data_IF_882089182553
#
_entry.id   IF_882089182553
#
_cell.length_a   1.000
_cell.length_b   1.000
_cell.length_c   1.000
_cell.angle_alpha   90.00
_cell.angle_beta   90.00
_cell.angle_gamma   90.00
#
_symmetry.space_group_name_H-M   'P 1'
#
loop_
_entity.id
_entity.type
_entity.pdbx_description
1 polymer ?
#
# COMPACT_ATOMS: atom_id res chain seq x y z
N UNK A 1 -22.32 -5.26 -6.64
CA UNK A 1 -22.53 -3.48 -5.74
C UNK A 1 -20.30 -3.16 -5.87
N UNK A 2 -19.83 -2.22 -6.49
CA UNK A 2 -18.66 -1.55 -6.43
C UNK A 2 -18.38 -1.64 -4.71
N UNK A 3 -17.60 -2.10 -4.12
CA UNK A 3 -17.37 -2.22 -2.79
C UNK A 3 -16.33 -0.43 -2.72
N UNK A 4 -17.61 0.40 -2.44
CA UNK A 4 -16.89 1.77 -2.30
C UNK A 4 -15.61 2.25 -1.35
N UNK A 5 -15.79 1.21 -0.24
CA UNK A 5 -15.10 1.27 0.95
C UNK A 5 -13.47 1.70 0.95
N UNK A 6 -13.17 0.77 -0.25
CA UNK A 6 -11.14 1.00 0.17
C UNK A 6 -11.44 1.50 -2.00
N UNK A 7 -11.91 2.20 -2.17
CA UNK A 7 -11.82 2.99 -3.92
C UNK A 7 -11.19 4.64 -3.29
N UNK A 8 -10.30 4.66 -4.29
CA UNK A 8 -9.88 6.27 -3.99
C UNK A 8 -8.81 6.03 -5.00
N UNK A 9 -8.01 7.56 -5.16
CA UNK A 9 -6.99 7.67 -5.57
C UNK A 9 -5.74 7.71 -4.56
N UNK A 10 -4.59 6.93 -5.65
CA UNK A 10 -3.57 6.35 -4.27
C UNK A 10 -2.78 7.13 -3.73
N UNK A 11 -2.57 8.82 -3.96
CA UNK A 11 -2.51 9.90 -3.40
C UNK A 11 -3.25 10.30 -2.32
N UNK A 12 -4.28 9.96 -1.52
CA UNK A 12 -5.19 10.11 -0.97
C UNK A 12 -5.66 8.64 0.17
N UNK A 13 -5.14 7.20 -0.33
CA UNK A 13 -5.30 6.20 0.36
C UNK A 13 -4.12 5.98 1.61
N UNK A 14 -5.30 5.94 2.53
CA UNK A 14 -4.27 6.04 3.94
C UNK A 14 -5.02 5.20 4.90
N UNK A 15 -4.13 4.17 6.30
CA UNK A 15 -5.00 3.63 6.92
C UNK A 15 -5.66 2.52 6.46
N UNK A 16 -7.05 1.59 6.91
CA UNK A 16 -7.15 0.61 6.09
C UNK A 16 -7.55 0.42 4.79
N UNK A 17 -7.81 1.28 4.17
CA UNK A 17 -8.10 1.42 2.64
C UNK A 17 -6.51 0.74 2.34
N UNK A 18 -5.19 1.83 2.38
CA UNK A 18 -4.01 1.72 2.03
C UNK A 18 -3.91 -0.04 2.41
N UNK A 19 -4.07 0.04 3.37
CA UNK A 19 -3.82 -1.54 3.55
C UNK A 19 -4.59 -2.59 3.34
N UNK A 20 -5.80 -2.31 2.64
CA UNK A 20 -6.47 -3.43 1.76
C UNK A 20 -5.76 -3.60 0.80
N UNK A 21 -5.61 -2.57 -0.19
CA UNK A 21 -4.90 -2.51 -1.59
C UNK A 21 -3.40 -3.64 -1.30
N UNK A 22 -2.54 -2.98 0.22
CA UNK A 22 -1.22 -4.31 0.04
C UNK A 22 -1.54 -5.37 0.15
N UNK A 23 -2.86 -5.62 1.25
CA UNK A 23 -3.12 -6.91 0.88
C UNK A 23 -3.10 -7.74 -0.08
N UNK A 24 -4.40 -7.05 -1.14
CA UNK A 24 -5.04 -7.36 -1.98
C UNK A 24 -3.31 -7.67 -3.23
N UNK A 25 -2.62 -6.27 -3.15
CA UNK A 25 -1.03 -6.79 -3.33
C UNK A 25 -0.46 -7.97 -2.94
N UNK A 26 -0.11 -8.56 -2.01
CA UNK A 26 0.80 -9.36 -1.39
C UNK A 26 -0.59 -10.90 -1.32
N UNK A 27 -1.63 -10.94 -2.02
CA UNK A 27 -2.30 -12.08 -2.26
C UNK A 27 -1.89 -12.34 -3.76
N UNK A 28 -2.21 -10.82 -4.71
CA UNK A 28 -1.57 -11.33 -6.08
C UNK A 28 0.32 -12.09 -6.60
N UNK A 29 0.88 -11.54 -5.67
CA UNK A 29 2.26 -11.50 -5.56
C UNK A 29 2.22 -13.57 -4.83
N UNK A 30 1.56 -13.70 -4.16
CA UNK A 30 1.58 -15.40 -3.86
C UNK A 30 0.49 -16.06 -4.48
N UNK A 31 -0.13 -15.29 -5.79
CA UNK A 31 -0.88 -16.38 -6.38
C UNK A 31 -2.06 -16.74 -5.75
N UNK A 32 -2.67 -16.11 -4.55
CA UNK A 32 -3.68 -16.74 -4.21
C UNK A 32 -4.73 -15.53 -4.66
N UNK A 33 -6.17 -15.89 -4.56
CA UNK A 33 -7.33 -15.17 -4.35
C UNK A 33 -7.76 -14.44 -3.17
N UNK A 34 -7.66 -13.01 -3.59
CA UNK A 34 -7.72 -12.11 -1.98
C UNK A 34 -9.37 -12.46 -1.66
N UNK A 35 -9.47 -12.27 -0.42
CA UNK A 35 -11.08 -12.23 0.69
C UNK A 35 -11.66 -10.88 1.24
N UNK A 36 -12.17 -10.14 0.81
CA UNK A 36 -12.62 -9.00 1.64
C UNK A 36 -13.19 -9.78 2.91
N UNK A 37 -13.25 -10.78 3.22
CA UNK A 37 -14.15 -11.06 4.41
C UNK A 37 -12.92 -11.31 5.49
N UNK A 38 -11.65 -12.19 4.28
CA UNK A 38 -10.21 -12.52 5.19
C UNK A 38 -9.64 -11.07 6.03
N UNK A 39 -9.45 -10.41 4.54
CA UNK A 39 -8.75 -8.83 5.10
C UNK A 39 -9.58 -8.12 6.49
N UNK A 40 -10.70 -7.85 6.42
CA UNK A 40 -11.54 -7.44 7.63
C UNK A 40 -11.88 -7.91 8.72
N UNK A 41 -11.29 -9.24 9.07
CA UNK A 41 -11.36 -10.04 9.57
C UNK A 41 -9.49 -10.16 10.69
N UNK A 42 -8.82 -10.36 9.58
CA UNK A 42 -7.64 -10.00 10.06
C UNK A 42 -7.35 -8.86 10.32
N UNK A 43 -7.56 -7.43 9.58
CA UNK A 43 -7.61 -6.29 9.84
C UNK A 43 -8.29 -5.68 11.52
N UNK A 44 -9.40 -6.55 11.81
CA UNK A 44 -9.54 -6.15 12.58
C UNK A 44 -9.03 -6.71 14.29
N UNK A 45 -8.19 -8.11 13.65
CA UNK A 45 -7.14 -9.01 14.98
C UNK A 45 -5.84 -8.51 14.60
N UNK A 46 -5.81 -6.96 14.12
CA UNK A 46 -4.41 -6.12 14.00
C UNK A 46 -3.39 -6.81 12.97
N UNK A 47 -3.69 -7.42 12.55
CA UNK A 47 -3.07 -8.17 11.35
C UNK A 47 -3.20 -6.81 10.06
N UNK A 48 -2.39 -7.24 8.81
CA UNK A 48 -2.62 -6.40 8.03
C UNK A 48 -2.20 -4.83 8.36
N UNK A 49 -1.85 -4.60 9.14
CA UNK A 49 -1.43 -3.22 9.09
C UNK A 49 0.15 -2.93 8.70
N UNK A 50 0.10 -2.33 7.49
CA UNK A 50 1.21 -2.77 6.33
C UNK A 50 1.71 -0.94 6.59
N UNK A 51 0.77 -0.01 6.31
CA UNK A 51 1.34 1.46 6.49
C UNK A 51 1.67 1.66 7.46
N UNK A 52 2.14 0.67 8.52
CA UNK A 52 2.45 1.29 10.17
C UNK A 52 3.26 0.00 10.59
N UNK A 53 3.38 -0.82 10.17
CA UNK A 53 4.64 -1.68 9.75
C UNK A 53 5.82 -1.60 10.06
N UNK A 54 6.76 -0.69 10.68
CA UNK A 54 7.69 -0.33 10.19
C UNK A 54 8.77 -1.64 9.88
N UNK A 55 8.86 -2.99 10.47
CA UNK A 55 9.84 -3.85 9.32
C UNK A 55 8.99 -3.86 8.20
N UNK A 56 8.33 -3.69 7.55
CA UNK A 56 8.18 -3.84 6.08
C UNK A 56 8.99 -2.91 5.48
N UNK A 57 9.02 -2.08 6.11
CA UNK A 57 9.70 -0.70 4.80
C UNK A 57 10.86 -1.27 4.39
N UNK A 58 11.47 -1.82 4.63
CA UNK A 58 13.34 -2.71 4.40
C UNK A 58 12.80 -3.36 3.30
N UNK A 59 12.33 -4.42 3.76
CA UNK A 59 11.77 -5.30 2.44
C UNK A 59 10.96 -4.41 1.80
N UNK A 60 9.93 -3.87 1.30
CA UNK A 60 9.51 -2.89 0.08
C UNK A 60 10.85 -2.15 -0.77
N UNK A 61 11.59 -1.26 0.03
CA UNK A 61 12.76 -1.03 -0.61
C UNK A 61 13.90 -1.94 -1.34
N UNK A 62 14.12 -3.20 -0.65
CA UNK A 62 14.55 -3.81 -1.32
C UNK A 62 14.33 -4.85 -2.76
N UNK A 63 13.10 -4.96 -1.97
CA UNK A 63 12.23 -6.00 -3.10
C UNK A 63 11.99 -4.99 -4.48
N UNK A 64 11.40 -3.87 -4.14
CA UNK A 64 10.97 -3.29 -4.97
C UNK A 64 11.41 -2.05 -5.60
N UNK A 65 13.11 -2.06 -5.35
CA UNK A 65 14.09 -0.62 -5.30
C UNK A 65 13.50 0.67 -5.23
N UNK A 66 12.97 0.54 -4.06
CA UNK A 66 12.15 1.75 -3.71
C UNK A 66 13.35 2.78 -2.76
N UNK A 67 13.25 3.82 -3.27
CA UNK A 67 13.93 5.22 -2.59
C UNK A 67 12.96 6.16 -1.86
N UNK A 68 13.51 6.04 -0.22
CA UNK A 68 12.72 6.87 0.33
C UNK A 68 13.70 8.16 0.34
N UNK A 69 13.02 9.54 0.62
CA UNK A 69 13.73 10.86 0.90
C UNK A 69 12.57 11.46 1.27
N UNK A 70 12.72 12.15 2.20
CA UNK A 70 12.23 13.31 3.43
C UNK A 70 12.30 14.30 2.06
N UNK A 71 11.41 14.83 1.99
CA UNK A 71 10.82 16.27 1.01
C UNK A 71 10.45 17.32 1.51
N UNK A 72 10.36 18.30 2.32
CA UNK A 72 10.12 19.76 3.38
C UNK A 72 9.22 18.46 4.47
N UNK A 73 7.91 18.65 4.90
CA UNK A 73 7.41 17.26 5.57
C UNK A 73 6.43 16.14 5.69
N UNK A 74 7.36 15.69 3.92
CA UNK A 74 6.46 14.45 3.71
C UNK A 74 7.65 13.60 3.06
N UNK A 75 7.44 12.52 3.06
CA UNK A 75 7.87 11.40 2.24
C UNK A 75 7.84 10.73 0.98
N UNK A 76 8.85 11.19 0.30
CA UNK A 76 8.51 10.39 -0.76
C UNK A 76 8.98 9.11 -1.23
N UNK A 77 8.24 8.16 -1.40
CA UNK A 77 8.86 6.82 -2.02
C UNK A 77 8.93 6.98 -3.60
N UNK A 78 10.38 6.59 -4.62
CA UNK A 78 9.84 6.59 -5.62
C UNK A 78 10.97 5.39 -6.35
N UNK A 79 11.14 5.16 -7.72
CA UNK A 79 11.68 4.79 -8.40
C UNK A 79 11.85 4.79 -9.36
N UNK A 80 12.50 4.38 -10.65
CA UNK A 80 12.62 4.84 -12.13
C UNK A 80 11.53 5.03 -12.55
N UNK A 81 10.14 4.88 -12.55
CA UNK A 81 8.67 4.13 -12.84
C UNK A 81 8.20 5.05 -12.18
N UNK A 82 8.42 5.79 -10.99
CA UNK A 82 7.25 7.26 -10.58
C UNK A 82 7.49 7.05 -9.16
N UNK A 83 6.97 7.61 -8.88
CA UNK A 83 6.84 8.33 -7.00
C UNK A 83 5.56 8.31 -6.54
N UNK A 84 5.88 8.17 -5.20
CA UNK A 84 3.99 8.79 -3.94
C UNK A 84 4.65 9.26 -3.42
N UNK A 85 4.15 9.79 -2.60
CA UNK A 85 4.23 10.75 -1.64
C UNK A 85 3.30 10.23 -0.18
N UNK A 86 3.54 10.60 1.29
CA UNK A 86 3.26 9.83 2.17
C UNK A 86 3.32 10.75 3.63
N UNK A 87 2.74 10.54 4.11
CA UNK A 87 2.96 11.45 5.67
C UNK A 87 4.16 10.85 6.45
N UNK A 88 4.74 9.29 6.07
CA UNK A 88 5.24 8.67 6.76
C UNK A 88 6.12 7.82 5.84
N UNK A 89 7.18 6.89 5.64
CA UNK A 89 8.08 6.64 4.47
C UNK A 89 7.43 5.19 4.16
N UNK A 90 6.79 4.56 5.58
CA UNK A 90 6.11 3.48 5.10
C UNK A 90 4.69 3.57 4.45
N UNK A 91 4.09 4.58 4.80
CA UNK A 91 2.64 5.39 3.62
C UNK A 91 3.41 5.63 2.65
N UNK A 92 4.69 6.30 2.35
CA UNK A 92 4.55 6.72 1.00
C UNK A 92 5.06 5.25 -0.20
N UNK A 93 6.10 4.54 0.53
CA UNK A 93 6.57 3.35 0.34
C UNK A 93 4.78 2.67 -0.10
N UNK A 94 4.16 2.05 0.74
CA UNK A 94 3.15 1.33 0.11
C UNK A 94 2.28 1.82 -0.90
N UNK A 95 1.89 3.18 -0.66
CA UNK A 95 1.27 3.42 -1.96
C UNK A 95 1.74 3.63 -3.45
N UNK A 96 3.48 3.84 -3.49
CA UNK A 96 4.06 3.71 -4.16
C UNK A 96 3.66 1.63 -5.16
N UNK A 97 3.90 0.97 -4.07
CA UNK A 97 3.89 -0.04 -4.22
C UNK A 97 2.28 -1.08 -5.04
N UNK A 98 1.49 0.10 -4.30
CA UNK A 98 0.00 -0.29 -4.61
C UNK A 98 -0.27 0.00 -6.44
N UNK A 99 0.63 1.77 -6.53
CA UNK A 99 0.33 2.35 -7.54
C UNK A 99 1.01 1.34 -8.78
N UNK A 100 2.07 0.59 -8.75
CA UNK A 100 2.89 0.09 -9.35
C UNK A 100 1.77 -1.31 -10.04
N UNK A 101 1.26 -2.32 -8.95
CA UNK A 101 0.35 -3.01 -9.42
C UNK A 101 -1.02 -2.66 -9.65
N UNK A 102 -1.95 -1.91 -9.67
CA UNK A 102 -3.08 -1.86 -9.35
C UNK A 102 -3.22 -0.39 -10.00
N UNK A 103 -2.47 1.15 -10.27
CA UNK A 103 -2.57 1.83 -10.62
C UNK A 103 -2.74 2.95 -9.97
N UNK A 104 -3.39 4.52 -10.47
CA UNK A 104 -3.31 5.33 -9.55
C UNK A 104 -4.91 5.84 -9.04
N UNK A 105 -5.54 4.53 -9.96
CA UNK A 105 -7.27 4.62 -9.20
C UNK A 105 -7.19 3.34 -9.21
N UNK A 106 -6.96 2.32 -7.89
CA UNK A 106 -7.69 1.06 -7.66
C UNK A 106 -8.48 1.12 -7.47
N UNK A 107 -9.51 0.25 -8.10
CA UNK A 107 -10.64 -0.52 -7.93
C UNK A 107 -10.88 -1.96 -8.18
N UNK A 108 -11.88 -2.32 -7.77
CA UNK A 108 -12.23 -4.20 -8.06
C UNK A 108 -12.72 -4.43 -9.57
#
# INVERSE_FOLDING_TARGET
MSNSKYAGHISTLKGEALNYWMYRHAAKELSRDASDAEFEKGFAAGQYQFATDKALVVDLMLRYSVRLQMIGSEWLASTEKGGQFGESPNEAACRLVVSQTFGVEPSL
#
